data_IF_265399673296
#
_entry.id   IF_265399673296
#
_cell.length_a   1.000
_cell.length_b   1.000
_cell.length_c   1.000
_cell.angle_alpha   90.00
_cell.angle_beta   90.00
_cell.angle_gamma   90.00
#
_symmetry.space_group_name_H-M   'P 1'
#
loop_
_entity.id
_entity.type
_entity.pdbx_description
1 polymer ?
#
# COMPACT_ATOMS: atom_id res chain seq x y z
N UNK A 1 9.41 -8.54 28.12
CA UNK A 1 10.94 -8.05 27.18
C UNK A 1 10.36 -7.36 26.34
N UNK A 2 11.14 -6.26 26.00
CA UNK A 2 10.98 -5.13 25.02
C UNK A 2 12.08 -5.25 23.80
N UNK A 3 11.27 -6.14 22.63
CA UNK A 3 11.94 -5.80 21.52
C UNK A 3 12.50 -5.20 20.80
N UNK A 4 13.94 -4.80 20.54
CA UNK A 4 14.38 -3.81 19.70
C UNK A 4 14.77 -4.39 18.43
N UNK A 5 14.61 -3.62 17.33
CA UNK A 5 15.05 -3.72 16.10
C UNK A 5 15.70 -3.22 15.33
N UNK A 6 17.10 -3.80 14.84
CA UNK A 6 18.27 -3.29 14.55
C UNK A 6 18.99 -3.67 13.31
N UNK A 7 18.23 -4.36 12.54
CA UNK A 7 18.25 -5.44 11.25
C UNK A 7 17.37 -4.12 9.86
N UNK A 8 17.79 -2.80 9.97
CA UNK A 8 17.00 -1.97 9.05
C UNK A 8 17.78 -1.67 7.60
N UNK A 9 18.80 -2.60 7.64
CA UNK A 9 19.86 -2.77 6.36
C UNK A 9 19.27 -3.80 5.69
N UNK A 10 18.50 -4.67 6.08
CA UNK A 10 17.85 -6.40 5.69
C UNK A 10 16.29 -5.25 4.90
N UNK A 11 15.71 -4.66 5.55
CA UNK A 11 14.05 -4.03 5.82
C UNK A 11 13.71 -3.34 6.68
N UNK A 12 12.67 -2.58 6.62
CA UNK A 12 12.15 -1.33 7.18
C UNK A 12 10.45 -1.93 7.24
N UNK A 13 10.38 -1.53 8.58
CA UNK A 13 9.11 -1.41 9.21
C UNK A 13 8.17 -0.04 7.95
N UNK A 14 7.16 -0.25 7.37
CA UNK A 14 6.31 0.23 6.28
C UNK A 14 6.05 1.33 7.20
N UNK A 15 6.35 2.59 7.06
CA UNK A 15 5.52 3.98 7.39
C UNK A 15 3.94 4.32 7.39
N UNK A 16 3.34 4.89 8.76
CA UNK A 16 2.22 4.67 8.62
C UNK A 16 1.60 5.23 7.69
N UNK A 17 1.78 6.46 7.36
CA UNK A 17 1.74 7.52 6.09
C UNK A 17 1.92 7.01 5.34
N UNK A 18 2.68 5.94 4.39
CA UNK A 18 2.69 5.27 3.69
C UNK A 18 1.58 3.94 3.40
N UNK A 19 1.52 3.40 4.39
CA UNK A 19 0.84 2.63 4.45
C UNK A 19 -1.08 3.23 4.39
N UNK A 20 -1.75 4.18 4.78
CA UNK A 20 -2.44 5.02 4.52
C UNK A 20 -2.62 5.53 3.23
N UNK A 21 -1.68 5.83 2.52
CA UNK A 21 -1.87 6.07 1.22
C UNK A 21 -1.88 4.86 0.11
N UNK A 22 -1.25 3.67 0.72
CA UNK A 22 -1.79 2.33 -0.24
C UNK A 22 -3.03 2.03 0.44
N UNK A 23 -3.66 1.71 1.48
CA UNK A 23 -5.60 1.50 1.93
C UNK A 23 -6.16 1.54 0.71
N UNK A 24 -6.47 3.20 -0.09
CA UNK A 24 -7.79 3.09 -1.13
C UNK A 24 -6.92 1.91 -2.11
N UNK A 25 -5.88 1.46 -2.95
CA UNK A 25 -5.82 0.48 -3.60
C UNK A 25 -5.88 -0.73 -3.01
N UNK A 26 -5.74 -0.92 -1.99
CA UNK A 26 -6.21 -1.98 -1.40
C UNK A 26 -7.48 -2.48 -0.83
N UNK A 27 -8.46 -1.85 -1.14
CA UNK A 27 -9.66 -2.10 -0.64
C UNK A 27 -10.73 -1.20 -1.84
N UNK A 28 -10.49 0.02 -2.01
CA UNK A 28 -12.10 0.69 -2.69
C UNK A 28 -11.67 0.56 -3.67
N UNK A 29 -10.43 0.72 -4.36
CA UNK A 29 -9.97 1.19 -5.85
C UNK A 29 -9.21 -0.31 -6.66
N UNK A 30 -9.60 -1.12 -6.32
CA UNK A 30 -9.22 -2.75 -6.69
C UNK A 30 -9.23 -2.90 -7.95
N UNK A 31 -9.78 -1.75 -9.04
CA UNK A 31 -9.70 -2.29 -10.63
C UNK A 31 -8.07 -2.14 -11.30
N UNK A 32 -8.58 -2.64 -12.59
CA UNK A 32 -6.97 -3.22 -13.25
C UNK A 32 -6.70 -1.91 -13.63
N UNK A 33 -5.97 -0.69 -13.71
CA UNK A 33 -5.86 0.12 -14.35
C UNK A 33 -5.51 0.41 -15.78
N UNK A 34 -5.34 -0.96 -16.62
CA UNK A 34 -5.40 -1.14 -18.02
C UNK A 34 -6.86 -1.23 -18.63
N UNK A 35 -8.03 -1.26 -17.53
CA UNK A 35 -9.27 -1.24 -17.86
C UNK A 35 -10.16 0.07 -18.32
N UNK A 36 -10.75 -0.10 -19.17
CA UNK A 36 -11.73 1.63 -19.68
C UNK A 36 -12.84 1.46 -18.96
N UNK A 37 -13.50 0.67 -18.03
CA UNK A 37 -14.81 0.48 -17.17
C UNK A 37 -14.27 1.36 -15.78
N UNK A 38 -15.47 1.77 -15.41
CA UNK A 38 -15.38 3.02 -14.42
C UNK A 38 -13.92 2.85 -13.47
N UNK A 39 -14.38 1.02 -12.94
CA UNK A 39 -13.88 0.68 -11.82
C UNK A 39 -11.83 0.33 -12.03
N UNK A 40 -11.26 0.34 -13.53
CA UNK A 40 -9.99 0.46 -14.14
C UNK A 40 -9.67 2.08 -14.16
N UNK A 41 -10.65 2.82 -14.29
CA UNK A 41 -10.37 4.75 -14.66
C UNK A 41 -10.31 5.17 -12.69
N UNK A 42 -10.97 4.79 -11.90
CA UNK A 42 -10.83 5.03 -10.41
C UNK A 42 -9.64 4.80 -9.85
N UNK A 43 -8.81 3.54 -10.75
CA UNK A 43 -7.88 2.85 -10.16
C UNK A 43 -6.44 3.25 -10.64
N UNK A 44 -6.58 4.27 -11.40
CA UNK A 44 -5.30 4.75 -12.21
C UNK A 44 -4.50 6.07 -11.52
#
# INVERSE_FOLDING_TARGET
MNRIYLDNAATTPLDPSVLDAMMPYLTSHFGNPSSIYSYGRESR
#
